data_IF_348355237228
#
_entry.id   IF_348355237228
#
_cell.length_a   1.000
_cell.length_b   1.000
_cell.length_c   1.000
_cell.angle_alpha   90.00
_cell.angle_beta   90.00
_cell.angle_gamma   90.00
#
_symmetry.space_group_name_H-M   'P 1'
#
loop_
_entity.id
_entity.type
_entity.pdbx_description
1 polymer ?
#
# COMPACT_ATOMS: atom_id res chain seq x y z
N UNK A 1 32.85 0.26 -8.94
CA UNK A 1 32.14 0.71 -8.93
C UNK A 1 31.43 1.12 -7.77
N UNK A 2 31.37 2.80 -7.22
CA UNK A 2 30.45 2.62 -6.25
C UNK A 2 28.94 2.49 -6.09
N UNK A 3 28.86 1.77 -5.17
CA UNK A 3 27.82 0.94 -4.82
C UNK A 3 27.35 2.52 -3.86
N UNK A 4 25.95 3.54 -4.66
CA UNK A 4 25.22 4.57 -3.77
C UNK A 4 23.97 3.96 -2.79
N UNK A 5 24.59 4.25 -1.08
CA UNK A 5 23.21 3.55 -0.66
C UNK A 5 21.98 4.26 -1.10
N UNK A 6 21.12 2.87 -1.32
CA UNK A 6 19.89 3.93 -1.37
C UNK A 6 19.28 3.91 0.14
N UNK A 7 18.76 5.05 0.35
CA UNK A 7 18.20 5.58 1.37
C UNK A 7 16.52 5.70 0.98
N UNK A 8 15.60 4.63 1.57
CA UNK A 8 14.10 4.67 1.55
C UNK A 8 13.77 5.16 2.40
N UNK A 9 13.09 6.79 1.97
CA UNK A 9 12.05 7.50 3.08
C UNK A 9 10.61 6.95 3.14
N UNK A 10 10.15 6.40 3.97
CA UNK A 10 8.49 6.41 4.45
C UNK A 10 8.39 7.43 5.05
N UNK A 11 7.06 7.77 3.80
CA UNK A 11 6.50 9.13 4.31
C UNK A 11 5.19 8.69 3.62
N UNK A 12 3.92 9.87 4.20
CA UNK A 12 2.71 9.69 3.85
C UNK A 12 2.18 10.89 3.87
N UNK A 13 1.62 11.50 3.08
CA UNK A 13 1.12 13.02 3.30
C UNK A 13 -0.49 12.97 3.87
N UNK A 14 -0.56 13.37 4.51
CA UNK A 14 -2.16 13.50 5.41
C UNK A 14 -3.31 14.08 4.69
N UNK A 15 -2.68 14.95 3.18
CA UNK A 15 -3.69 15.79 2.41
C UNK A 15 -3.08 15.60 1.33
N UNK A 16 -3.19 14.58 0.66
CA UNK A 16 -2.93 14.82 -1.21
C UNK A 16 -3.61 15.14 -2.13
N UNK A 17 -3.41 16.24 -2.02
CA UNK A 17 -3.72 17.41 -2.90
C UNK A 17 -4.27 18.72 -1.91
N UNK A 18 -4.09 19.45 -3.06
CA UNK A 18 -4.16 21.02 -3.29
C UNK A 18 -5.17 21.38 -3.53
N UNK A 19 -5.80 22.88 -4.26
CA UNK A 19 -6.86 23.34 -5.15
C UNK A 19 -6.67 23.21 -6.32
N UNK A 20 -5.82 23.03 -7.15
CA UNK A 20 -5.20 22.42 -8.42
C UNK A 20 -4.08 21.20 -8.15
N UNK A 21 -3.85 20.95 -6.93
CA UNK A 21 -2.81 19.95 -7.03
C UNK A 21 -3.23 18.81 -6.63
N UNK A 22 -2.98 17.65 -6.88
CA UNK A 22 -2.71 16.47 -6.44
C UNK A 22 -1.40 15.69 -6.62
N UNK A 23 -0.96 14.68 -5.49
CA UNK A 23 -0.02 14.12 -5.50
C UNK A 23 -0.48 12.41 -5.28
N UNK A 24 -0.11 11.62 -6.33
CA UNK A 24 -0.28 10.44 -6.43
C UNK A 24 0.92 9.32 -6.30
N UNK A 25 0.98 8.37 -6.24
CA UNK A 25 2.19 6.86 -6.30
C UNK A 25 3.49 7.61 -4.55
N UNK A 26 4.18 7.22 -4.88
CA UNK A 26 5.50 7.72 -4.19
C UNK A 26 5.58 9.34 -3.50
N UNK A 27 4.81 9.70 -4.41
CA UNK A 27 4.72 11.59 -4.64
C UNK A 27 3.68 11.84 -2.97
N UNK A 28 2.97 10.94 -2.73
CA UNK A 28 1.36 10.70 -2.00
C UNK A 28 1.95 9.84 -0.63
N UNK A 29 2.60 8.49 -1.11
CA UNK A 29 2.77 7.57 -0.16
C UNK A 29 3.98 6.93 -0.80
N UNK A 30 5.30 7.49 -0.19
CA UNK A 30 6.82 6.43 -0.37
C UNK A 30 6.69 5.39 0.82
N UNK A 31 6.81 4.08 0.45
CA UNK A 31 6.82 3.27 1.39
C UNK A 31 7.67 2.11 1.30
N UNK A 32 8.12 1.84 1.92
CA UNK A 32 9.51 0.36 2.07
C UNK A 32 9.06 -0.61 0.95
N UNK A 33 10.10 -1.06 0.43
CA UNK A 33 10.08 -1.65 -0.87
C UNK A 33 9.60 -3.53 -1.08
N UNK A 34 8.92 -3.85 0.63
CA UNK A 34 8.85 -5.07 1.00
C UNK A 34 7.51 -5.86 0.53
N UNK A 35 6.74 -4.85 0.18
CA UNK A 35 5.54 -5.87 -0.77
C UNK A 35 5.30 -5.61 -2.00
N UNK A 36 6.20 -4.78 -2.72
CA UNK A 36 6.14 -4.83 -4.14
C UNK A 36 5.40 -4.10 -4.60
N UNK A 37 4.19 -3.29 -3.88
CA UNK A 37 3.22 -2.80 -4.17
C UNK A 37 2.94 -1.78 -4.49
N UNK A 38 3.63 -0.44 -4.49
CA UNK A 38 4.22 0.33 -5.07
C UNK A 38 3.27 0.27 -6.31
N UNK A 39 3.79 0.58 -7.09
CA UNK A 39 3.35 0.49 -8.75
C UNK A 39 1.81 0.00 -8.73
N UNK A 40 1.00 -1.24 -7.82
CA UNK A 40 0.09 -1.15 -8.08
C UNK A 40 -1.24 0.31 -7.12
N UNK A 41 -0.22 0.74 -6.50
CA UNK A 41 -0.92 1.74 -5.32
C UNK A 41 -1.15 2.42 -5.94
N UNK A 42 0.08 3.29 -6.90
CA UNK A 42 0.01 4.60 -8.11
C UNK A 42 -0.96 3.85 -8.84
N UNK A 43 -1.15 2.78 -9.37
CA UNK A 43 -2.34 2.42 -10.26
C UNK A 43 -3.67 2.88 -9.87
N UNK A 44 -3.74 2.40 -8.64
CA UNK A 44 -5.19 2.36 -8.15
C UNK A 44 -5.45 4.12 -7.90
N UNK A 45 -4.47 5.03 -7.25
CA UNK A 45 -4.45 6.41 -7.60
C UNK A 45 -5.10 7.00 -8.36
N UNK A 46 -4.17 6.54 -9.56
CA UNK A 46 -5.30 7.22 -11.24
C UNK A 46 -6.38 6.44 -11.42
N UNK A 47 -6.61 5.66 -10.64
CA UNK A 47 -7.87 4.97 -10.95
C UNK A 47 -8.95 5.87 -10.49
N UNK A 48 -8.45 5.99 -8.78
CA UNK A 48 -9.38 7.08 -7.73
C UNK A 48 -9.90 8.31 -8.11
N UNK A 49 -8.58 8.75 -8.98
CA UNK A 49 -8.24 10.45 -9.31
C UNK A 49 -9.66 10.68 -10.55
N UNK A 50 -9.30 9.54 -11.44
CA UNK A 50 -10.27 9.87 -12.70
C UNK A 50 -12.06 9.42 -11.97
N UNK A 51 -11.72 8.47 -11.34
CA UNK A 51 -13.42 8.22 -10.98
C UNK A 51 -13.72 9.71 -9.76
N UNK A 52 -13.30 10.36 -9.14
CA UNK A 52 -13.38 11.59 -8.76
C UNK A 52 -13.76 12.40 -9.33
N UNK A 53 -12.95 12.62 -10.65
CA UNK A 53 -13.22 13.73 -11.69
C UNK A 53 -14.44 13.55 -12.52
N UNK A 54 -14.62 12.68 -12.78
CA UNK A 54 -16.10 11.86 -13.19
C UNK A 54 -17.30 12.33 -12.38
N UNK A 55 -17.19 12.46 -11.17
CA UNK A 55 -18.45 12.47 -9.98
C UNK A 55 -18.37 13.51 -9.57
N UNK A 56 -17.92 14.46 -9.39
CA UNK A 56 -17.85 15.95 -8.91
C UNK A 56 -16.81 16.92 -10.01
N UNK A 57 -16.85 18.49 -9.94
CA UNK A 57 -16.11 19.46 -9.66
C UNK A 57 -14.80 19.51 -9.55
N UNK A 58 -13.89 19.93 -10.40
CA UNK A 58 -12.29 19.57 -9.80
C UNK A 58 -11.94 19.92 -8.31
N UNK A 59 -12.44 20.87 -7.99
CA UNK A 59 -12.54 21.35 -6.38
C UNK A 59 -12.71 20.07 -5.49
N UNK A 60 -13.94 19.83 -5.91
CA UNK A 60 -14.91 18.70 -4.50
C UNK A 60 -13.86 17.15 -5.08
N UNK A 61 -13.55 17.24 -6.52
CA UNK A 61 -12.86 15.48 -6.99
C UNK A 61 -11.59 15.29 -5.98
N UNK A 62 -11.01 16.38 -5.69
CA UNK A 62 -9.91 15.94 -4.94
C UNK A 62 -9.93 15.33 -3.35
N UNK A 63 -10.65 15.88 -2.85
CA UNK A 63 -11.42 15.27 -1.70
C UNK A 63 -11.86 14.57 -1.83
N UNK A 64 -12.59 13.82 -2.87
CA UNK A 64 -13.59 12.35 -2.96
C UNK A 64 -11.98 11.09 -3.43
N UNK A 65 -11.07 12.00 -4.05
CA UNK A 65 -9.87 11.59 -4.35
C UNK A 65 -9.50 10.33 -3.19
N UNK A 66 -9.35 11.85 -2.27
CA UNK A 66 -8.51 11.38 -0.99
C UNK A 66 -9.17 10.66 -0.27
N UNK A 67 -10.57 10.34 0.05
CA UNK A 67 -10.95 10.09 0.69
C UNK A 67 -11.55 8.38 -0.07
N UNK A 68 -11.47 8.49 -0.94
CA UNK A 68 -11.72 7.05 -1.53
C UNK A 68 -10.21 5.90 -1.45
N UNK A 69 -8.87 7.05 -1.62
CA UNK A 69 -7.24 6.31 -1.09
C UNK A 69 -7.26 5.87 0.27
N UNK A 70 -8.17 7.21 1.37
CA UNK A 70 -7.43 7.46 3.11
C UNK A 70 -7.21 5.88 3.51
N UNK A 71 -8.28 4.96 3.22
CA UNK A 71 -8.17 3.48 4.12
C UNK A 71 -7.14 2.30 3.51
N UNK A 72 -7.03 2.56 2.41
CA UNK A 72 -6.30 1.77 1.73
C UNK A 72 -4.67 1.77 1.87
N UNK A 73 -4.39 3.22 1.74
CA UNK A 73 -3.09 3.87 1.86
C UNK A 73 -2.29 3.28 3.27
N UNK A 74 -3.69 3.78 4.25
CA UNK A 74 -3.61 3.89 5.60
C UNK A 74 -2.87 2.18 5.86
N UNK A 75 -3.73 1.30 5.83
CA UNK A 75 -3.52 0.07 5.60
C UNK A 75 -1.99 -0.67 5.25
N UNK A 76 -1.86 -0.09 3.76
CA UNK A 76 -0.59 -0.72 3.36
C UNK A 76 0.59 0.22 3.89
N UNK A 77 0.55 1.34 4.30
CA UNK A 77 1.65 1.94 4.79
C UNK A 77 1.49 1.64 6.38
N UNK A 78 0.90 1.43 7.32
CA UNK A 78 0.91 1.00 8.33
C UNK A 78 1.50 -0.92 8.48
N UNK A 79 1.22 -1.71 7.43
CA UNK A 79 1.80 -3.35 7.29
C UNK A 79 3.42 -2.77 6.90
N UNK A 80 3.85 -2.00 5.67
CA UNK A 80 4.72 -1.52 5.37
C UNK A 80 5.66 -1.50 6.97
N UNK A 81 5.12 -0.08 7.81
CA UNK A 81 5.89 -0.35 8.86
C UNK A 81 6.03 -1.07 9.46
N UNK A 82 4.97 -2.16 9.70
CA UNK A 82 5.38 -3.73 10.56
C UNK A 82 6.19 -4.17 10.14
N UNK A 83 6.09 -4.37 8.79
CA UNK A 83 7.14 -5.18 8.27
C UNK A 83 8.75 -4.83 8.09
N UNK A 84 8.79 -3.50 8.55
CA UNK A 84 10.40 -2.84 8.25
C UNK A 84 11.45 -3.16 9.33
N UNK A 85 10.71 -3.69 11.04
CA UNK A 85 11.29 -4.05 11.33
C UNK A 85 12.56 -5.58 11.44
N UNK A 86 11.39 -6.66 10.38
CA UNK A 86 11.63 -7.88 10.47
C UNK A 86 12.36 -8.04 9.08
N UNK A 87 12.69 -7.12 8.37
CA UNK A 87 14.02 -7.05 7.04
C UNK A 87 15.05 -6.03 7.44
N UNK A 88 14.70 -5.20 8.37
CA UNK A 88 16.31 -4.14 8.48
C UNK A 88 16.57 -4.42 9.69
N UNK A 89 16.43 -5.62 10.68
CA UNK A 89 16.92 -6.04 11.98
C UNK A 89 18.11 -6.65 11.97
N UNK A 90 19.37 -6.77 11.97
CA UNK A 90 20.58 -7.23 12.21
C UNK A 90 20.62 -8.18 13.35
N UNK A 91 19.35 -8.19 13.39
CA UNK A 91 18.70 -8.90 15.15
C UNK A 91 19.55 -10.12 15.34
N UNK A 92 20.17 -11.20 15.66
CA UNK A 92 20.52 -12.23 16.51
C UNK A 92 19.33 -13.61 16.79
N UNK A 93 18.24 -12.64 17.53
CA UNK A 93 16.86 -12.95 18.00
C UNK A 93 15.92 -13.27 17.41
N UNK A 94 15.82 -12.52 16.10
CA UNK A 94 14.40 -12.35 15.20
C UNK A 94 14.47 -14.15 14.63
N UNK A 95 15.76 -14.63 13.76
CA UNK A 95 15.38 -15.91 12.65
C UNK A 95 14.76 -16.90 13.62
N UNK A 96 15.26 -17.32 14.88
CA UNK A 96 14.37 -18.18 15.88
C UNK A 96 13.17 -17.88 16.07
N UNK A 97 12.25 -16.25 16.21
CA UNK A 97 11.34 -16.33 16.07
C UNK A 97 10.33 -16.56 14.95
N UNK A 98 11.28 -15.96 13.52
CA UNK A 98 10.88 -16.53 12.55
C UNK A 98 10.63 -17.99 12.08
N UNK A 99 12.07 -18.97 12.09
CA UNK A 99 11.15 -20.31 12.00
C UNK A 99 10.76 -21.09 12.90
N UNK A 100 10.07 -20.30 13.99
CA UNK A 100 8.48 -21.19 14.67
C UNK A 100 7.41 -20.11 14.09
N UNK A 101 7.25 -19.13 13.94
CA UNK A 101 6.05 -18.28 13.75
C UNK A 101 5.78 -18.56 12.13
N UNK A 102 6.75 -18.40 11.53
CA UNK A 102 6.23 -18.81 9.61
C UNK A 102 5.70 -20.11 9.07
N UNK A 103 6.39 -21.03 9.99
CA UNK A 103 5.86 -22.64 9.43
C UNK A 103 4.11 -22.15 10.29
N UNK A 104 3.90 -21.60 11.19
CA UNK A 104 2.49 -21.83 11.72
C UNK A 104 2.03 -20.58 11.21
N UNK A 105 2.32 -19.66 10.65
CA UNK A 105 1.25 -18.80 9.85
C UNK A 105 1.23 -18.84 8.32
N UNK A 106 2.03 -19.83 8.00
CA UNK A 106 1.53 -20.33 6.47
C UNK A 106 1.19 -21.49 6.52
N UNK A 107 0.38 -22.24 7.79
CA UNK A 107 -0.34 -23.95 6.91
C UNK A 107 -1.70 -23.71 8.24
N UNK A 108 -1.76 -22.42 9.02
CA UNK A 108 -3.43 -22.60 10.28
C UNK A 108 -3.93 -21.33 9.43
N UNK A 109 -5.29 -21.67 8.87
CA UNK A 109 -6.15 -20.62 8.52
C UNK A 109 -6.82 -19.95 9.24
N UNK A 110 -7.04 -18.71 9.32
CA UNK A 110 -7.27 -17.67 8.00
C UNK A 110 -6.05 -17.38 7.85
N UNK A 111 -4.69 -17.55 8.16
CA UNK A 111 -3.65 -16.69 7.67
C UNK A 111 -2.55 -16.75 6.22
N UNK A 112 -2.87 -17.82 5.82
CA UNK A 112 -2.19 -17.98 4.69
C UNK A 112 -3.52 -17.16 3.53
N UNK A 113 -4.75 -17.29 3.50
CA UNK A 113 -5.47 -16.54 3.08
C UNK A 113 -5.57 -15.03 2.95
N UNK A 114 -5.80 -14.69 4.23
CA UNK A 114 -4.78 -13.20 4.62
C UNK A 114 -3.37 -12.77 3.87
N UNK A 115 -2.12 -13.34 3.85
CA UNK A 115 -1.37 -13.01 3.81
C UNK A 115 -1.33 -13.08 2.14
N UNK A 116 -1.94 -14.41 1.04
CA UNK A 116 -2.35 -13.92 0.02
C UNK A 116 -3.12 -12.85 -0.54
N UNK A 117 -3.91 -12.49 0.22
CA UNK A 117 -4.73 -10.97 0.10
C UNK A 117 -4.15 -10.50 0.08
N UNK A 118 -2.80 -10.06 0.79
CA UNK A 118 -2.40 -8.96 1.35
C UNK A 118 -1.29 -8.65 0.09
N UNK A 119 -0.71 -9.78 -0.69
CA UNK A 119 0.35 -10.46 -1.90
C UNK A 119 -0.22 -9.58 -2.64
N UNK A 120 -1.76 -9.99 -3.01
CA UNK A 120 -2.07 -9.40 -4.08
C UNK A 120 -2.89 -7.83 -4.47
N UNK A 121 -2.96 -7.39 -2.88
CA UNK A 121 -3.27 -6.11 -3.28
C UNK A 121 -4.82 -6.03 -3.11
N UNK A 122 -5.13 -7.02 -2.40
CA UNK A 122 -6.63 -6.83 -2.10
C UNK A 122 -7.52 -6.48 -0.97
N UNK A 123 -6.26 -6.32 0.10
CA UNK A 123 -6.72 -6.33 1.56
C UNK A 123 -7.86 -4.84 1.40
N UNK A 124 -9.17 -4.76 2.18
CA UNK A 124 -10.13 -3.57 1.84
C UNK A 124 -10.88 -3.40 1.11
N UNK A 125 -10.63 -3.87 0.10
CA UNK A 125 -11.92 -4.43 -1.29
C UNK A 125 -11.22 -3.04 -2.32
N UNK A 126 -10.28 -2.65 -2.08
CA UNK A 126 -9.83 -1.37 -3.49
C UNK A 126 -10.22 -1.36 -4.64
N UNK A 127 -10.98 -2.65 -5.03
CA UNK A 127 -11.25 -2.78 -6.67
C UNK A 127 -13.18 -2.48 -6.55
N UNK A 128 -13.46 -3.19 -5.33
CA UNK A 128 -15.17 -2.26 -5.54
C UNK A 128 -14.89 -1.15 -5.15
N UNK A 129 -14.62 -0.69 -4.19
CA UNK A 129 -14.38 1.08 -3.86
C UNK A 129 -14.22 1.85 -5.25
N UNK A 130 -13.11 1.65 -6.16
CA UNK A 130 -12.94 1.62 -7.05
C UNK A 130 -13.78 1.19 -9.01
N UNK A 131 -14.39 0.70 -8.38
CA UNK A 131 -15.40 0.32 -9.74
C UNK A 131 -14.35 -0.73 -10.35
N UNK A 132 -13.85 -1.42 -9.93
CA UNK A 132 -12.45 -2.30 -10.83
C UNK A 132 -13.52 -3.88 -10.80
N UNK A 133 -13.44 -4.49 -11.37
CA UNK A 133 -13.92 -6.28 -11.75
C UNK A 133 -12.83 -6.99 -12.08
N UNK A 134 -13.02 -8.24 -11.03
CA UNK A 134 -11.57 -9.04 -11.05
C UNK A 134 -11.56 -9.19 -12.58
N UNK A 135 -10.29 -9.45 -13.29
CA UNK A 135 -10.79 -10.18 -14.14
C UNK A 135 -10.65 -11.65 -14.29
N UNK A 136 -11.90 -12.18 -14.61
CA UNK A 136 -11.61 -13.50 -14.47
C UNK A 136 -10.52 -14.61 -15.81
N UNK A 137 -9.83 -15.28 -15.29
CA UNK A 137 -9.12 -16.23 -16.57
C UNK A 137 -9.52 -17.50 -16.97
#
# INVERSE_FOLDING_TARGET
GALSLARYAHHTTATPFSERLVAVGDAAHSTSPQLGQGANMALLDARALTLALRMADPAAALETYAWLRRGHVRLYQALSLMLTPFYQSESRALPVLRDILVPIATTVPPLPQFLAALVAGRLLDPLKRLRLEPVRL
#
